data_IF_571856820278
#
_entry.id   IF_571856820278
#
_cell.length_a   1.000
_cell.length_b   1.000
_cell.length_c   1.000
_cell.angle_alpha   90.00
_cell.angle_beta   90.00
_cell.angle_gamma   90.00
#
_symmetry.space_group_name_H-M   'P 1'
#
loop_
_entity.id
_entity.type
_entity.pdbx_description
1 polymer ?
#
# COMPACT_ATOMS: atom_id res chain seq x y z
N UNK A 1 -11.26 17.38 0.70
CA UNK A 1 -11.04 16.29 -0.02
C UNK A 1 -11.20 14.99 0.51
N UNK A 2 -12.32 14.05 0.27
CA UNK A 2 -12.52 12.99 0.83
C UNK A 2 -11.00 11.91 0.98
N UNK A 3 -10.78 11.84 2.34
CA UNK A 3 -9.57 10.88 2.69
C UNK A 3 -9.59 9.34 2.23
N UNK A 4 -8.51 9.04 1.41
CA UNK A 4 -8.64 7.40 0.83
C UNK A 4 -7.78 6.79 1.21
N UNK A 5 -7.59 5.70 1.99
CA UNK A 5 -6.59 4.73 2.70
C UNK A 5 -6.57 3.64 2.21
N UNK A 6 -5.67 2.92 2.49
CA UNK A 6 -4.83 1.75 1.66
C UNK A 6 -4.50 0.68 2.68
N UNK A 7 -4.87 -0.13 2.50
CA UNK A 7 -4.52 -1.45 3.82
C UNK A 7 -4.42 -2.53 2.92
N UNK A 8 -3.93 -3.79 3.51
CA UNK A 8 -3.93 -5.58 3.64
C UNK A 8 -4.74 -5.86 4.23
N UNK A 9 -6.14 -4.64 5.27
CA UNK A 9 -6.46 -5.29 6.29
C UNK A 9 -8.05 -4.54 6.34
N UNK A 10 -8.80 -4.77 6.74
CA UNK A 10 -10.33 -4.21 6.77
C UNK A 10 -10.20 -3.44 7.90
N UNK A 11 -10.40 -2.18 8.02
CA UNK A 11 -11.14 -1.82 8.85
C UNK A 11 -12.12 -1.83 9.81
N UNK A 12 -12.21 -2.04 11.22
CA UNK A 12 -13.00 -1.91 12.36
C UNK A 12 -14.40 -1.58 12.12
N UNK A 13 -14.62 -0.30 12.08
CA UNK A 13 -15.65 0.69 11.95
C UNK A 13 -15.38 0.84 10.70
N UNK A 14 -17.26 0.52 9.87
CA UNK A 14 -17.23 0.89 8.95
C UNK A 14 -19.07 1.31 8.93
N UNK A 15 -19.65 2.12 7.99
CA UNK A 15 -21.11 2.44 7.83
C UNK A 15 -21.29 1.42 6.38
N UNK A 16 -20.72 1.41 5.37
CA UNK A 16 -21.03 0.37 4.45
C UNK A 16 -20.01 0.19 3.54
N UNK A 17 -20.17 -1.17 3.10
CA UNK A 17 -19.07 -1.78 2.27
C UNK A 17 -19.70 -2.07 0.76
N UNK A 18 -18.83 -1.95 -0.16
CA UNK A 18 -18.91 -2.25 -1.58
C UNK A 18 -17.26 -2.44 -2.13
N UNK A 19 -17.93 -3.67 -3.55
CA UNK A 19 -16.82 -4.03 -3.79
C UNK A 19 -16.26 -3.32 -5.16
N UNK A 20 -15.09 -3.50 -5.77
CA UNK A 20 -14.71 -2.64 -7.57
C UNK A 20 -13.33 -3.21 -7.54
N UNK A 21 -13.16 -3.51 -8.80
CA UNK A 21 -11.73 -3.97 -8.72
C UNK A 21 -11.06 -4.79 -8.18
N UNK A 22 -11.77 -6.15 -7.84
CA UNK A 22 -10.74 -6.92 -6.49
C UNK A 22 -10.34 -6.23 -5.53
N UNK A 23 -11.30 -4.95 -5.12
CA UNK A 23 -11.04 -4.41 -3.69
C UNK A 23 -12.52 -4.45 -2.89
N UNK A 24 -12.14 -4.59 -1.83
CA UNK A 24 -13.39 -4.13 -0.72
C UNK A 24 -12.77 -2.59 -0.33
N UNK A 25 -14.46 -1.93 -0.30
CA UNK A 25 -14.61 -0.33 -0.45
C UNK A 25 -15.04 -0.12 0.97
N UNK A 26 -14.79 0.42 1.80
CA UNK A 26 -14.91 0.36 3.35
C UNK A 26 -15.88 2.15 3.20
N UNK A 27 -16.68 2.71 3.68
CA UNK A 27 -16.78 3.89 4.02
C UNK A 27 -16.74 4.14 5.32
N UNK A 28 -16.31 4.68 5.83
CA UNK A 28 -15.65 5.25 7.32
C UNK A 28 -16.03 6.30 7.51
N UNK A 29 -15.89 6.82 8.80
CA UNK A 29 -16.18 8.32 9.61
C UNK A 29 -15.63 9.32 8.94
N UNK A 30 -13.64 9.22 8.67
CA UNK A 30 -13.33 9.45 7.66
C UNK A 30 -12.84 9.69 6.21
N UNK A 31 -13.78 8.87 5.93
CA UNK A 31 -13.70 9.09 4.32
C UNK A 31 -13.86 7.69 3.82
N UNK A 32 -12.64 7.04 2.93
CA UNK A 32 -13.21 5.70 2.60
C UNK A 32 -11.78 4.52 2.96
N UNK A 33 -11.84 3.27 3.01
CA UNK A 33 -10.55 1.95 3.19
C UNK A 33 -10.91 1.33 1.89
N UNK A 34 -9.75 1.37 1.52
CA UNK A 34 -9.47 0.47 0.40
C UNK A 34 -8.71 -1.07 0.85
N UNK A 35 -9.32 -2.02 0.88
CA UNK A 35 -8.63 -3.45 1.17
C UNK A 35 -8.75 -4.11 -0.02
N UNK A 36 -7.37 -4.92 -1.00
CA UNK A 36 -7.48 -6.09 -1.54
C UNK A 36 -8.40 -7.18 -0.96
N UNK A 37 -9.20 -7.82 -2.45
CA UNK A 37 -10.33 -9.01 -1.56
C UNK A 37 -8.95 -10.68 -1.43
N UNK A 38 -8.02 -10.15 -2.29
CA UNK A 38 -7.04 -11.82 -2.40
C UNK A 38 -5.75 -10.64 -2.52
N UNK A 39 -4.77 -11.12 -1.23
CA UNK A 39 -3.55 -10.60 -1.68
C UNK A 39 -2.52 -11.31 -2.67
N UNK A 40 -3.22 -11.41 -3.83
CA UNK A 40 -2.59 -11.76 -5.53
C UNK A 40 -3.01 -11.21 -6.38
N UNK A 41 -1.87 -11.63 -7.46
CA UNK A 41 -2.09 -10.28 -8.63
C UNK A 41 -3.53 -10.07 -9.52
N UNK A 42 -4.66 -11.44 -8.70
CA UNK A 42 -5.95 -10.60 -9.21
C UNK A 42 -6.50 -9.41 -9.08
N UNK A 43 -5.99 -8.98 -7.49
CA UNK A 43 -6.45 -7.83 -7.07
C UNK A 43 -5.67 -6.37 -7.24
N UNK A 44 -4.00 -7.22 -7.54
CA UNK A 44 -2.58 -6.50 -6.86
C UNK A 44 -1.99 -6.14 -7.75
N UNK A 45 -2.57 -5.85 -9.52
CA UNK A 45 -2.11 -5.34 -10.46
C UNK A 45 -2.64 -3.97 -11.06
N UNK A 46 -2.17 -3.59 -12.28
CA UNK A 46 -2.42 -1.81 -12.58
C UNK A 46 -3.39 -1.53 -12.94
N UNK A 47 -3.95 -2.65 -13.57
CA UNK A 47 -5.12 -2.40 -14.42
C UNK A 47 -6.57 -2.38 -13.05
N UNK A 48 -6.71 -2.54 -11.82
CA UNK A 48 -6.94 -2.71 -10.57
C UNK A 48 -6.62 -1.43 -9.84
N UNK A 49 -5.44 -0.79 -9.70
CA UNK A 49 -5.00 0.07 -9.30
C UNK A 49 -5.69 1.34 -9.98
N UNK A 50 -5.09 1.49 -11.50
CA UNK A 50 -5.88 2.08 -12.28
C UNK A 50 -7.00 2.66 -12.14
N UNK A 51 -7.78 1.55 -12.18
CA UNK A 51 -9.69 1.71 -12.28
C UNK A 51 -10.02 2.00 -10.95
N UNK A 52 -9.20 2.02 -9.71
CA UNK A 52 -9.56 2.71 -8.28
C UNK A 52 -9.23 3.95 -8.50
N UNK A 53 -8.25 4.48 -9.10
CA UNK A 53 -7.44 6.10 -9.56
C UNK A 53 -8.74 6.78 -10.14
N UNK A 54 -9.26 6.28 -11.58
CA UNK A 54 -10.36 6.46 -12.20
C UNK A 54 -11.26 6.57 -11.19
N UNK A 55 -11.96 6.04 -10.81
CA UNK A 55 -13.30 5.79 -9.90
C UNK A 55 -13.02 6.92 -9.01
N UNK A 56 -12.39 7.36 -8.36
CA UNK A 56 -11.76 8.10 -6.93
C UNK A 56 -11.12 9.33 -7.32
N UNK A 57 -11.15 9.59 -8.48
CA UNK A 57 -10.44 10.95 -8.77
C UNK A 57 -9.02 11.30 -8.06
N UNK A 58 -8.58 9.98 -7.75
CA UNK A 58 -7.26 10.09 -6.84
C UNK A 58 -5.40 10.75 -7.68
N UNK A 59 -5.57 12.03 -6.65
CA UNK A 59 -4.05 12.33 -6.81
C UNK A 59 -3.19 11.94 -5.71
N UNK A 60 -3.80 11.12 -4.68
CA UNK A 60 -3.17 10.81 -3.23
C UNK A 60 -3.59 9.88 -3.01
N UNK A 61 -2.89 8.55 -2.11
CA UNK A 61 -3.33 7.62 -1.29
C UNK A 61 -2.72 7.54 -0.01
N UNK A 62 -3.14 7.62 1.11
CA UNK A 62 -2.42 7.14 2.81
C UNK A 62 -2.13 5.45 2.32
N UNK A 63 -0.99 4.86 2.33
CA UNK A 63 -1.12 3.39 2.71
C UNK A 63 -0.52 3.15 3.99
N UNK A 64 -1.71 2.75 4.84
CA UNK A 64 -1.35 1.84 6.02
C UNK A 64 -0.92 0.86 6.24
N UNK A 65 0.04 0.62 6.55
CA UNK A 65 0.81 -0.91 7.16
C UNK A 65 1.39 -1.44 7.77
N UNK A 66 1.52 -3.22 8.20
CA UNK A 66 1.59 -3.45 9.61
C UNK A 66 2.88 -3.44 10.09
N UNK A 67 3.85 -3.07 10.37
CA UNK A 67 5.50 -2.83 11.19
C UNK A 67 5.42 -3.92 12.08
N UNK A 68 6.76 -4.65 12.25
CA UNK A 68 7.27 -5.36 13.31
C UNK A 68 8.96 -3.91 13.85
N UNK A 69 9.34 -4.22 14.90
CA UNK A 69 10.43 -3.74 15.63
C UNK A 69 10.50 -2.29 15.75
N UNK A 70 9.47 -1.90 15.61
CA UNK A 70 8.79 -0.29 16.01
C UNK A 70 7.63 -0.01 17.06
N UNK A 71 8.12 0.71 18.50
CA UNK A 71 6.97 0.73 19.11
C UNK A 71 6.42 2.18 18.64
N UNK A 72 6.74 3.07 17.67
CA UNK A 72 6.46 4.53 17.38
C UNK A 72 5.80 4.65 16.17
N UNK A 73 4.49 5.50 16.22
CA UNK A 73 4.14 5.40 14.69
C UNK A 73 5.48 6.59 13.71
N UNK A 74 5.38 5.88 12.45
CA UNK A 74 6.74 6.30 11.59
C UNK A 74 5.91 6.48 10.30
N UNK A 75 6.61 7.58 9.48
CA UNK A 75 6.41 7.27 8.11
C UNK A 75 7.32 7.10 7.32
N UNK A 76 6.84 6.08 6.37
CA UNK A 76 7.54 5.12 5.33
C UNK A 76 7.99 5.52 4.49
N UNK A 77 8.97 6.27 4.28
CA UNK A 77 9.85 6.89 3.05
C UNK A 77 10.57 6.28 1.71
N UNK A 78 11.29 4.69 2.36
CA UNK A 78 11.86 4.03 1.79
C UNK A 78 11.62 2.61 2.03
N UNK A 79 11.62 1.50 0.89
CA UNK A 79 11.36 -0.04 1.10
C UNK A 79 12.40 -0.38 0.55
N UNK A 80 12.60 -1.81 1.19
CA UNK A 80 13.82 -2.93 0.38
C UNK A 80 12.80 -4.13 0.42
N UNK A 81 12.27 -4.36 -0.97
CA UNK A 81 11.23 -6.00 -1.15
C UNK A 81 12.14 -6.88 -0.81
N UNK A 82 12.17 -7.59 -0.06
CA UNK A 82 12.34 -9.07 0.66
C UNK A 82 11.82 -10.19 0.41
N UNK A 83 10.44 -9.67 -0.34
CA UNK A 83 9.51 -10.83 -0.42
C UNK A 83 9.69 -11.78 -1.60
N UNK A 84 10.42 -10.95 -2.20
CA UNK A 84 10.67 -12.10 -3.69
C UNK A 84 8.97 -11.58 -4.71
N UNK A 85 8.46 -11.24 -4.37
CA UNK A 85 7.31 -10.84 -5.18
C UNK A 85 7.28 -9.04 -5.77
N UNK A 86 6.89 -9.26 -6.97
CA UNK A 86 7.13 -8.44 -7.80
C UNK A 86 5.73 -8.16 -8.41
N UNK A 87 4.50 -7.28 -8.46
CA UNK A 87 2.85 -7.19 -8.98
C UNK A 87 3.25 -6.70 -10.63
N UNK A 88 4.14 -6.04 -10.49
CA UNK A 88 4.20 -5.41 -11.96
C UNK A 88 4.80 -5.95 -13.44
N UNK A 89 5.22 -7.56 -13.06
CA UNK A 89 5.67 -8.52 -13.75
C UNK A 89 4.79 -8.76 -14.62
N UNK A 90 5.35 -8.67 -16.12
CA UNK A 90 4.40 -9.02 -17.13
C UNK A 90 2.86 -8.53 -17.20
N UNK A 91 3.12 -7.75 -16.17
CA UNK A 91 1.82 -6.43 -16.28
C UNK A 91 1.65 -5.17 -16.73
N UNK A 92 3.08 -4.66 -17.24
CA UNK A 92 3.80 -3.55 -17.91
C UNK A 92 4.35 -3.86 -19.44
N UNK A 93 4.26 -3.03 -20.35
CA UNK A 93 3.41 -1.79 -19.78
C UNK A 93 1.86 -1.65 -19.66
N UNK A 94 1.32 -0.87 -19.28
CA UNK A 94 -0.22 -0.28 -19.27
C UNK A 94 -0.82 0.91 -19.56
N UNK A 95 -1.87 1.21 -20.18
CA UNK A 95 -1.76 2.57 -21.51
C UNK A 95 -0.76 3.17 -21.61
N UNK A 96 0.01 4.72 -20.95
CA UNK A 96 0.46 5.00 -22.07
C UNK A 96 2.44 4.85 -20.84
N UNK A 97 2.27 3.99 -19.67
CA UNK A 97 3.29 4.23 -18.78
C UNK A 97 4.07 3.42 -19.46
N UNK A 98 5.25 3.64 -18.33
CA UNK A 98 6.54 2.75 -19.53
C UNK A 98 6.64 1.26 -18.59
N UNK A 99 7.69 0.49 -19.25
CA UNK A 99 7.82 -1.24 -18.83
C UNK A 99 8.57 -1.25 -17.64
N UNK A 100 9.44 -0.08 -17.33
CA UNK A 100 10.25 0.01 -16.25
C UNK A 100 9.74 1.40 -16.07
N UNK A 101 9.33 1.52 -14.37
CA UNK A 101 9.29 2.94 -14.01
C UNK A 101 10.02 3.27 -13.21
N UNK A 102 10.10 4.47 -13.02
CA UNK A 102 11.19 5.01 -11.61
C UNK A 102 10.73 4.25 -10.65
N UNK A 103 11.83 4.58 -9.53
CA UNK A 103 11.38 3.83 -8.00
C UNK A 103 11.76 4.73 -7.05
N UNK A 104 12.61 5.99 -7.17
CA UNK A 104 13.52 6.45 -6.36
C UNK A 104 12.86 7.51 -5.71
N UNK A 105 11.48 7.52 -6.20
CA UNK A 105 10.46 9.06 -5.14
C UNK A 105 9.03 8.50 -5.35
N UNK A 106 9.09 7.17 -4.62
CA UNK A 106 7.62 7.11 -4.32
C UNK A 106 7.11 7.73 -3.13
N UNK A 107 7.15 8.29 -2.39
CA UNK A 107 7.39 8.30 -1.21
C UNK A 107 7.19 9.59 -0.85
N UNK A 108 5.76 10.03 -0.18
CA UNK A 108 5.93 11.83 0.12
C UNK A 108 5.88 11.58 1.49
N UNK A 109 6.70 12.68 2.34
CA UNK A 109 6.95 13.04 3.73
C UNK A 109 5.54 13.10 4.66
N UNK A 110 5.16 12.57 5.64
CA UNK A 110 4.00 13.15 6.74
C UNK A 110 4.93 13.39 7.61
N UNK A 111 4.51 15.37 7.80
CA UNK A 111 4.82 16.06 9.08
C UNK A 111 4.55 15.43 10.16
N UNK A 112 5.66 15.50 11.33
CA UNK A 112 5.96 15.37 12.68
C UNK A 112 6.07 13.78 12.97
N UNK A 113 5.91 13.18 11.74
CA UNK A 113 6.62 11.57 11.86
C UNK A 113 7.89 11.14 11.72
N UNK A 114 8.79 10.24 12.20
CA UNK A 114 9.75 9.67 12.21
C UNK A 114 10.14 8.75 10.83
N UNK A 115 10.95 9.50 9.86
CA UNK A 115 10.94 9.08 8.42
C UNK A 115 12.20 7.28 8.42
N UNK A 116 11.68 6.55 7.73
CA UNK A 116 12.17 5.19 8.06
C UNK A 116 12.30 4.85 6.76
N UNK A 117 13.47 4.01 6.53
CA UNK A 117 13.28 2.94 6.25
C UNK A 117 12.62 1.18 6.48
N UNK A 118 11.86 0.74 5.16
CA UNK A 118 11.56 -0.83 5.98
C UNK A 118 11.65 -1.67 5.22
N UNK A 119 11.69 -3.14 5.48
CA UNK A 119 11.94 -4.40 5.04
C UNK A 119 10.92 -4.96 4.87
N UNK A 120 10.04 -4.99 3.68
CA UNK A 120 8.96 -5.44 3.43
C UNK A 120 9.11 -7.33 3.00
N UNK A 121 8.45 -7.99 3.50
CA UNK A 121 8.31 -9.56 3.50
C UNK A 121 7.45 -10.12 2.88
N UNK A 122 6.11 -9.83 2.45
CA UNK A 122 4.99 -10.30 1.97
C UNK A 122 4.16 -10.93 3.84
N UNK A 123 2.79 -10.60 3.38
CA UNK A 123 1.63 -11.28 4.31
C UNK A 123 2.03 -12.71 5.10
N UNK A 124 2.75 -13.50 4.55
CA UNK A 124 2.72 -15.23 4.78
C UNK A 124 4.64 -14.71 5.78
N UNK A 125 5.42 -14.16 5.25
CA UNK A 125 6.68 -14.13 6.43
C UNK A 125 6.06 -13.08 7.32
N UNK A 126 5.46 -12.28 7.14
CA UNK A 126 5.12 -11.25 8.28
C UNK A 126 4.29 -11.93 9.51
N UNK A 127 4.02 -13.15 9.49
CA UNK A 127 3.68 -13.76 10.41
C UNK A 127 4.33 -14.88 11.26
N UNK A 128 5.26 -14.75 10.27
CA UNK A 128 6.64 -15.78 11.19
C UNK A 128 7.43 -14.78 12.19
N UNK A 129 8.36 -15.41 12.94
CA UNK A 129 9.87 -14.84 13.05
C UNK A 129 10.46 -14.30 11.95
N UNK A 130 11.25 -12.87 11.63
CA UNK A 130 11.89 -12.96 10.24
C UNK A 130 13.20 -12.96 10.60
N UNK A 131 13.84 -12.89 12.07
CA UNK A 131 14.77 -13.12 12.15
C UNK A 131 15.83 -11.91 11.67
N UNK A 132 15.25 -10.62 11.85
CA UNK A 132 15.58 -9.50 10.73
C UNK A 132 15.44 -8.07 11.99
N UNK A 133 16.26 -7.87 12.31
CA UNK A 133 16.72 -6.68 13.40
C UNK A 133 15.91 -5.33 12.79
N UNK A 134 16.34 -5.04 11.68
CA UNK A 134 15.43 -3.53 11.05
C UNK A 134 13.78 -3.68 10.79
N UNK A 135 13.50 -2.90 10.92
CA UNK A 135 11.53 -2.63 11.09
C UNK A 135 11.26 -3.25 9.86
N UNK A 136 10.71 -4.07 9.88
CA UNK A 136 10.11 -5.00 9.13
C UNK A 136 8.39 -4.29 8.70
N UNK A 137 8.14 -4.50 7.31
CA UNK A 137 6.80 -4.26 6.78
C UNK A 137 6.26 -5.76 6.26
N UNK A 138 4.95 -5.58 6.38
CA UNK A 138 3.88 -6.61 5.59
C UNK A 138 4.20 -6.32 4.33
N UNK A 139 3.55 -5.43 4.13
CA UNK A 139 3.10 -5.27 1.93
C UNK A 139 3.93 -3.83 1.41
N UNK A 140 3.85 -2.65 1.91
CA UNK A 140 4.08 -1.42 1.59
C UNK A 140 5.01 -1.66 0.30
N UNK A 141 6.26 -2.24 0.39
CA UNK A 141 7.24 -2.55 -0.87
C UNK A 141 5.84 -3.31 -2.19
N UNK A 142 5.25 -3.69 -1.87
CA UNK A 142 4.41 -4.35 -2.73
C UNK A 142 3.04 -3.90 -3.56
N UNK A 143 2.77 -2.84 -2.50
CA UNK A 143 1.71 -2.16 -2.93
C UNK A 143 1.80 -0.53 -3.51
N UNK A 144 3.04 -0.02 -2.34
CA UNK A 144 3.40 1.30 -3.16
C UNK A 144 3.96 1.25 -4.83
N UNK A 145 4.67 0.48 -4.67
CA UNK A 145 4.91 0.73 -6.74
C UNK A 145 4.61 0.37 -7.52
N UNK A 146 2.83 0.30 -7.17
CA UNK A 146 1.17 -0.02 -7.69
C UNK A 146 0.34 1.08 -8.12
N UNK A 147 0.83 1.79 -6.57
CA UNK A 147 -0.43 3.37 -6.78
C UNK A 147 0.93 4.41 -7.23
N UNK A 148 1.69 4.29 -7.22
CA UNK A 148 3.18 5.16 -7.75
C UNK A 148 3.13 4.82 -9.40
N UNK A 149 3.42 3.71 -10.07
CA UNK A 149 2.93 3.15 -11.21
C UNK A 149 1.83 3.67 -11.92
N UNK A 150 0.84 3.56 -11.14
CA UNK A 150 -0.67 4.92 -11.43
C UNK A 150 -0.69 5.84 -11.23
N UNK A 151 0.71 6.84 -10.87
CA UNK A 151 0.71 8.13 -10.82
C UNK A 151 -0.14 9.01 -9.73
N UNK A 152 0.18 8.24 -8.87
CA UNK A 152 -0.97 8.43 -7.39
C UNK A 152 0.10 8.49 -6.94
N UNK A 153 0.28 10.35 -5.91
CA UNK A 153 1.28 10.25 -4.85
C UNK A 153 0.92 9.75 -3.38
N UNK A 154 2.10 8.86 -3.25
CA UNK A 154 2.17 7.86 -2.02
C UNK A 154 2.69 8.66 -0.73
N UNK A 155 1.45 8.58 0.44
CA UNK A 155 2.02 8.47 1.51
C UNK A 155 1.91 7.46 2.18
N UNK A 156 2.86 7.14 3.10
CA UNK A 156 2.73 5.59 3.74
C UNK A 156 3.28 5.73 5.35
N UNK A 157 2.37 5.02 6.28
CA UNK A 157 2.71 5.28 7.62
C UNK A 157 2.20 3.74 8.60
N UNK A 158 2.56 3.02 9.49
CA UNK A 158 2.44 1.96 10.31
C UNK A 158 0.67 1.86 10.41
N UNK A 159 0.15 1.14 10.52
CA UNK A 159 -1.16 0.80 12.25
C UNK A 159 -0.23 0.68 13.32
N UNK A 160 -1.02 1.22 14.34
CA UNK A 160 -0.97 0.28 15.57
C UNK A 160 -2.00 -0.80 15.40
N UNK A 161 -1.68 -1.88 15.37
CA UNK A 161 -2.04 -3.59 15.82
C UNK A 161 -2.40 -3.07 16.68
N UNK A 162 -3.34 -3.00 17.99
CA UNK A 162 -3.08 -3.29 19.48
C UNK A 162 -3.17 -4.76 19.40
#
# INVERSE_FOLDING_TARGET
>A
MNKTEYSTHSPKIFSAKETAFNHNIFQTADGRHVVPITFSDESLNPKSFFGLKEMFDLDSILIIDRLKNTDTDVCIMEHINRSGTNFLIGRTPHKELPTFPDMGHIYKPIPNLKQVLVHTVGPERFLSDTGIDEIVSEAIGLIAPLWHYAGVAVFARNCYTE
#
